data_IF_613492370645
#
_entry.id   IF_613492370645
#
_cell.length_a   1.000
_cell.length_b   1.000
_cell.length_c   1.000
_cell.angle_alpha   90.00
_cell.angle_beta   90.00
_cell.angle_gamma   90.00
#
_symmetry.space_group_name_H-M   'P 1'
#
loop_
_entity.id
_entity.type
_entity.pdbx_description
1 polymer ?
#
# COMPACT_ATOMS: atom_id res chain seq x y z
N UNK A 1 -16.51 -33.40 0.60
CA UNK A 1 -15.60 -34.67 0.02
C UNK A 1 -14.63 -33.67 -1.22
N UNK A 2 -15.32 -33.18 -2.16
CA UNK A 2 -14.41 -33.04 -3.35
C UNK A 2 -13.67 -31.32 -2.96
N UNK A 3 -14.68 -30.53 -2.01
CA UNK A 3 -14.57 -28.87 -1.37
C UNK A 3 -13.07 -29.30 -0.42
N UNK A 4 -13.01 -30.53 0.20
CA UNK A 4 -12.44 -30.85 1.19
C UNK A 4 -11.08 -31.65 0.77
N UNK A 5 -11.03 -31.92 -0.42
CA UNK A 5 -10.19 -32.86 -1.21
C UNK A 5 -9.38 -31.13 -2.04
N UNK A 6 -9.75 -30.64 -2.35
CA UNK A 6 -9.59 -29.13 -3.21
C UNK A 6 -8.67 -28.41 -1.97
N UNK A 7 -9.11 -28.15 -0.92
CA UNK A 7 -8.99 -27.28 0.33
C UNK A 7 -7.60 -27.86 0.59
N UNK A 8 -7.15 -29.54 0.71
CA UNK A 8 -5.80 -30.16 1.25
C UNK A 8 -5.36 -29.93 -0.18
N UNK A 9 -5.20 -29.66 -1.18
CA UNK A 9 -4.49 -29.49 -2.38
C UNK A 9 -4.20 -27.99 -2.61
N UNK A 10 -4.72 -27.15 -2.27
CA UNK A 10 -4.49 -25.72 -1.95
C UNK A 10 -3.69 -25.38 -0.92
N UNK A 11 -3.35 -26.60 0.17
CA UNK A 11 -2.81 -26.07 1.53
C UNK A 11 -1.71 -26.92 1.27
N UNK A 12 -1.52 -27.68 0.25
CA UNK A 12 -0.40 -28.32 0.20
C UNK A 12 1.08 -27.54 -0.63
N UNK A 13 0.36 -26.51 -1.68
CA UNK A 13 0.50 -25.56 -2.13
C UNK A 13 1.31 -26.26 -3.68
N UNK A 14 2.42 -25.17 -4.42
CA UNK A 14 2.62 -26.30 -5.78
C UNK A 14 4.03 -26.55 -5.14
N UNK A 15 4.54 -26.15 -4.47
CA UNK A 15 6.07 -26.58 -3.69
C UNK A 15 6.93 -26.14 -4.73
N UNK A 16 6.96 -25.25 -5.73
CA UNK A 16 7.49 -24.36 -6.74
C UNK A 16 8.04 -23.32 -6.32
N UNK A 17 7.24 -22.62 -5.50
CA UNK A 17 7.48 -21.27 -4.95
C UNK A 17 6.99 -21.39 -3.25
N UNK A 18 7.46 -20.82 -2.49
CA UNK A 18 6.71 -20.29 -1.29
C UNK A 18 7.03 -18.90 -0.63
N UNK A 19 6.47 -18.18 -0.81
CA UNK A 19 5.74 -16.65 -0.32
C UNK A 19 5.59 -16.96 1.53
N UNK A 20 5.88 -15.85 2.38
CA UNK A 20 5.02 -15.82 3.60
C UNK A 20 3.81 -15.24 3.27
N UNK A 21 2.15 -15.94 3.77
CA UNK A 21 1.22 -15.43 4.12
C UNK A 21 1.58 -13.91 5.18
N UNK A 22 0.33 -13.03 4.99
CA UNK A 22 0.09 -11.79 5.72
C UNK A 22 0.06 -12.77 7.04
N UNK A 23 -0.55 -13.96 7.23
CA UNK A 23 -0.16 -14.46 8.63
C UNK A 23 0.74 -14.75 9.04
N UNK A 24 1.66 -15.01 8.31
CA UNK A 24 3.01 -15.58 8.29
C UNK A 24 3.61 -14.85 9.15
N UNK A 25 3.89 -13.40 8.15
CA UNK A 25 4.41 -12.56 8.21
C UNK A 25 4.07 -11.68 9.50
N UNK A 26 2.92 -11.35 10.01
CA UNK A 26 2.68 -11.03 11.15
C UNK A 26 3.35 -11.61 12.64
N UNK A 27 3.02 -13.20 12.71
CA UNK A 27 3.82 -13.99 13.46
C UNK A 27 4.44 -14.34 13.85
N UNK A 28 6.09 -14.06 12.54
CA UNK A 28 6.55 -14.04 12.77
C UNK A 28 7.51 -13.20 13.38
N UNK A 29 7.15 -11.67 13.50
CA UNK A 29 7.08 -10.73 13.64
C UNK A 29 6.88 -10.81 15.24
N UNK A 30 5.62 -11.12 15.57
CA UNK A 30 5.61 -11.16 17.32
C UNK A 30 6.21 -12.54 17.68
N UNK A 31 6.28 -14.13 17.07
CA UNK A 31 7.02 -15.10 17.44
C UNK A 31 8.53 -15.36 16.88
N UNK A 32 8.42 -14.12 16.48
CA UNK A 32 10.38 -13.86 15.90
C UNK A 32 10.89 -13.58 16.84
N UNK A 33 12.23 -13.54 16.84
CA UNK A 33 13.54 -12.86 17.34
C UNK A 33 14.36 -12.17 16.71
N UNK A 34 14.54 -10.96 17.32
CA UNK A 34 16.03 -10.25 16.35
C UNK A 34 17.03 -9.57 17.31
N UNK A 35 17.97 -9.35 16.97
CA UNK A 35 19.04 -8.82 17.86
C UNK A 35 18.95 -7.89 18.78
N UNK A 36 18.87 -7.92 20.20
CA UNK A 36 18.54 -6.09 20.99
C UNK A 36 20.05 -6.26 21.97
N UNK A 37 20.46 -5.18 22.06
CA UNK A 37 21.28 -4.49 22.97
C UNK A 37 21.10 -5.04 24.73
N UNK A 38 21.88 -5.55 25.18
CA UNK A 38 21.71 -6.07 26.23
C UNK A 38 22.22 -4.74 27.38
N UNK A 39 22.51 -3.99 27.08
CA UNK A 39 23.10 -2.73 27.62
C UNK A 39 22.59 -1.29 26.82
N UNK A 40 22.60 -0.49 27.45
CA UNK A 40 22.68 1.04 26.49
C UNK A 40 23.90 1.35 25.98
N UNK A 41 24.10 1.43 24.59
CA UNK A 41 25.54 1.49 23.62
C UNK A 41 25.75 3.27 23.47
N UNK A 42 26.50 3.39 23.36
CA UNK A 42 26.63 4.83 23.25
C UNK A 42 27.71 4.92 21.66
N UNK A 43 27.74 5.84 20.81
CA UNK A 43 28.09 6.24 19.49
C UNK A 43 29.35 6.40 19.91
N UNK A 44 29.89 5.69 18.94
CA UNK A 44 31.52 5.49 18.94
C UNK A 44 31.85 4.28 19.45
N UNK A 45 31.14 3.27 20.28
CA UNK A 45 31.57 2.05 21.03
C UNK A 45 31.16 0.92 19.60
N UNK A 46 32.54 0.04 20.12
CA UNK A 46 32.08 -1.15 18.94
C UNK A 46 31.76 -2.35 19.78
N UNK A 47 30.31 -2.38 19.23
CA UNK A 47 29.38 -3.74 19.54
C UNK A 47 30.11 -4.88 19.49
N UNK A 48 30.34 -5.38 20.80
CA UNK A 48 31.25 -6.79 21.60
C UNK A 48 29.75 -7.65 21.54
N UNK A 49 30.33 -9.00 21.78
CA UNK A 49 29.27 -9.84 22.02
C UNK A 49 28.56 -9.74 23.50
N UNK A 50 29.35 -9.24 24.08
CA UNK A 50 28.53 -9.27 25.65
C UNK A 50 27.46 -8.17 25.62
N UNK A 51 27.21 -7.20 24.45
CA UNK A 51 26.59 -6.21 24.47
C UNK A 51 25.51 -7.00 23.77
N UNK A 52 25.22 -7.45 23.24
CA UNK A 52 24.21 -8.59 22.21
C UNK A 52 23.30 -9.45 22.71
N UNK A 53 22.23 -9.53 22.75
CA UNK A 53 21.06 -10.39 23.30
C UNK A 53 20.20 -10.55 21.91
N UNK A 54 19.72 -11.73 22.24
CA UNK A 54 18.48 -12.49 21.42
C UNK A 54 17.02 -12.20 22.26
N UNK A 55 16.17 -11.56 21.72
CA UNK A 55 14.98 -11.44 22.67
C UNK A 55 13.93 -11.55 21.30
N UNK A 56 12.87 -11.85 21.71
CA UNK A 56 11.27 -11.14 20.74
C UNK A 56 11.15 -10.13 21.51
N UNK A 57 9.62 -9.38 20.79
CA UNK A 57 9.61 -9.52 19.13
C UNK A 57 10.27 -9.94 17.97
N UNK A 58 10.70 -9.88 16.53
CA UNK A 58 11.12 -9.75 15.80
C UNK A 58 11.16 -8.63 15.27
N UNK A 59 11.83 -7.27 15.90
CA UNK A 59 10.98 -6.23 15.61
C UNK A 59 13.05 -5.56 15.12
N UNK A 60 13.79 -6.15 14.84
CA UNK A 60 15.07 -5.49 14.77
C UNK A 60 15.59 -6.77 13.97
N UNK A 61 17.09 -6.63 13.64
CA UNK A 61 17.75 -7.51 12.42
C UNK A 61 17.78 -9.01 13.22
N UNK A 62 17.50 -9.85 11.88
CA UNK A 62 17.39 -11.28 12.38
C UNK A 62 18.73 -11.98 13.00
N UNK A 63 18.74 -13.04 13.58
CA UNK A 63 20.03 -13.07 15.09
C UNK A 63 20.85 -13.77 14.14
N UNK A 64 20.54 -14.24 12.57
CA UNK A 64 21.34 -14.63 11.71
C UNK A 64 22.72 -13.43 11.07
N UNK A 65 21.96 -12.33 11.27
CA UNK A 65 22.92 -11.05 10.88
C UNK A 65 23.57 -10.74 12.17
N UNK A 66 24.27 -11.44 13.09
CA UNK A 66 25.04 -11.51 13.94
C UNK A 66 26.15 -10.87 14.15
N UNK A 67 26.93 -12.23 13.03
CA UNK A 67 28.47 -11.72 12.19
C UNK A 67 28.64 -10.55 12.24
N UNK A 68 27.91 -9.67 11.43
CA UNK A 68 27.97 -8.79 10.81
C UNK A 68 27.54 -7.53 11.36
N UNK A 69 27.00 -7.57 12.55
CA UNK A 69 26.93 -7.03 13.78
C UNK A 69 27.93 -6.68 14.32
N UNK A 70 28.36 -8.01 15.00
CA UNK A 70 29.55 -7.72 15.74
C UNK A 70 31.06 -6.79 15.62
N UNK A 71 31.47 -6.26 16.07
CA UNK A 71 32.70 -5.50 15.55
C UNK A 71 32.52 -3.89 14.78
N UNK A 72 31.12 -3.83 14.99
CA UNK A 72 30.56 -2.37 13.95
C UNK A 72 30.81 -1.55 15.17
N UNK A 73 31.15 0.18 15.25
CA UNK A 73 30.79 0.88 15.78
C UNK A 73 29.57 1.61 15.85
N UNK A 74 29.18 1.72 16.94
CA UNK A 74 27.86 2.11 16.95
C UNK A 74 27.39 3.62 16.49
N UNK A 75 26.43 4.10 15.09
CA UNK A 75 27.02 5.13 14.86
C UNK A 75 25.77 6.72 15.74
N UNK A 76 25.11 5.84 16.86
CA UNK A 76 23.78 6.25 17.59
C UNK A 76 23.83 5.41 19.12
N UNK A 77 22.99 6.55 19.53
CA UNK A 77 22.83 5.94 21.29
C UNK A 77 21.76 4.43 20.91
N UNK A 78 21.88 3.58 21.86
CA UNK A 78 21.16 2.35 21.47
C UNK A 78 20.53 2.12 22.69
N UNK A 79 19.22 2.05 23.38
CA UNK A 79 19.25 1.64 24.72
C UNK A 79 19.06 0.28 24.88
N UNK A 80 19.14 -0.11 26.19
CA UNK A 80 18.88 -1.64 26.62
C UNK A 80 17.33 -2.05 26.40
N UNK A 81 17.47 -3.02 25.84
CA UNK A 81 16.56 -3.80 24.91
C UNK A 81 15.96 -3.42 23.73
N UNK A 82 16.53 -2.04 23.27
CA UNK A 82 16.14 -1.72 22.03
C UNK A 82 16.96 -2.55 20.94
N UNK A 83 15.77 -2.76 20.05
CA UNK A 83 16.53 -3.63 18.80
C UNK A 83 17.36 -3.07 17.87
N UNK A 84 18.62 -3.65 17.01
CA UNK A 84 19.58 -3.53 16.36
C UNK A 84 18.90 -3.51 15.12
N UNK A 85 18.67 -2.34 13.72
CA UNK A 85 18.60 -2.09 12.65
C UNK A 85 19.05 -2.27 11.35
N UNK A 86 18.58 -1.97 10.49
CA UNK A 86 19.75 -2.41 9.51
C UNK A 86 20.84 -1.31 9.21
N UNK A 87 20.51 0.23 9.80
CA UNK A 87 21.19 1.31 10.01
C UNK A 87 22.18 0.66 10.88
N UNK A 88 22.37 -0.25 11.80
CA UNK A 88 23.48 -0.51 13.23
C UNK A 88 24.35 -1.78 12.23
N UNK A 89 23.80 -1.96 10.98
CA UNK A 89 24.67 -3.16 9.52
C UNK A 89 25.58 -1.97 8.97
N UNK A 90 25.03 -1.06 9.06
CA UNK A 90 25.56 0.30 8.36
C UNK A 90 24.94 0.48 7.06
N UNK A 91 23.73 -0.20 6.45
CA UNK A 91 23.02 -0.43 5.34
C UNK A 91 22.37 1.01 5.88
N UNK A 92 22.84 2.47 5.18
CA UNK A 92 22.32 3.83 5.16
C UNK A 92 21.26 4.29 4.23
N UNK A 93 20.16 3.74 4.75
CA UNK A 93 19.32 3.80 3.58
C UNK A 93 18.62 5.39 3.35
N UNK A 94 19.29 5.91 1.85
CA UNK A 94 18.86 7.52 1.73
C UNK A 94 18.32 7.35 0.15
N UNK A 95 17.81 7.99 -0.06
CA UNK A 95 16.94 8.35 -1.35
C UNK A 95 17.72 9.65 -2.34
N UNK A 96 18.53 8.99 -3.19
CA UNK A 96 19.16 9.89 -4.44
C UNK A 96 17.76 10.41 -4.84
N UNK A 97 17.06 11.73 -4.48
CA UNK A 97 16.36 12.95 -4.57
C UNK A 97 16.45 13.39 -6.35
N UNK A 98 18.02 12.98 -6.17
CA UNK A 98 18.38 13.94 -8.31
C UNK A 98 18.25 12.65 -8.82
N UNK A 99 18.15 11.50 -8.64
CA UNK A 99 18.40 10.09 -9.66
C UNK A 99 16.59 9.70 -9.22
N UNK A 100 15.94 10.04 -9.41
CA UNK A 100 14.29 9.34 -9.21
C UNK A 100 13.59 9.10 -10.55
N UNK A 101 12.78 7.95 -10.62
CA UNK A 101 12.11 8.24 -12.23
C UNK A 101 11.00 9.12 -12.06
N UNK A 102 11.06 9.47 -13.54
CA UNK A 102 9.69 10.80 -13.67
C UNK A 102 8.40 11.19 -13.27
N UNK A 103 8.18 10.27 -12.53
CA UNK A 103 6.24 10.59 -12.02
C UNK A 103 6.52 11.44 -10.82
N UNK A 104 5.70 12.12 -10.75
CA UNK A 104 5.14 12.93 -9.74
C UNK A 104 5.06 12.01 -8.37
N UNK A 105 5.90 11.78 -8.00
CA UNK A 105 6.10 10.62 -6.61
C UNK A 105 5.79 10.78 -5.11
N UNK A 106 5.38 10.90 -4.00
CA UNK A 106 5.26 10.98 -2.93
C UNK A 106 5.56 10.09 -2.10
N UNK A 107 4.80 10.08 -0.85
CA UNK A 107 4.38 9.10 0.18
C UNK A 107 3.46 9.27 1.08
N UNK A 108 2.34 8.00 1.27
CA UNK A 108 1.66 8.03 2.50
C UNK A 108 2.21 8.68 3.62
N UNK A 109 1.34 9.62 4.23
CA UNK A 109 1.07 10.07 5.56
C UNK A 109 -0.05 10.09 5.96
N UNK A 110 0.35 10.95 7.80
CA UNK A 110 -0.73 11.38 8.65
C UNK A 110 -0.77 12.74 8.60
N UNK A 111 -1.58 13.32 9.36
CA UNK A 111 -0.89 14.51 10.06
C UNK A 111 -0.33 14.74 11.16
N UNK A 112 -0.25 14.06 11.42
CA UNK A 112 1.13 13.96 12.91
C UNK A 112 2.64 13.50 12.03
N UNK A 113 2.58 13.29 11.05
CA UNK A 113 4.27 12.68 10.17
C UNK A 113 4.47 13.03 9.18
N UNK A 114 3.53 13.68 8.37
CA UNK A 114 3.80 14.36 7.27
C UNK A 114 5.01 15.34 6.78
N UNK A 115 5.33 15.74 7.70
CA UNK A 115 6.22 17.39 8.06
C UNK A 115 7.72 16.57 7.50
N UNK A 116 7.90 14.98 8.44
CA UNK A 116 9.27 14.54 8.00
C UNK A 116 9.56 14.34 6.89
N UNK A 117 8.47 13.84 6.33
CA UNK A 117 8.20 13.10 4.87
C UNK A 117 8.72 14.56 4.14
N UNK A 118 8.29 15.21 4.29
CA UNK A 118 8.66 16.71 2.97
C UNK A 118 10.29 17.09 2.96
N UNK A 119 11.13 16.66 3.98
CA UNK A 119 12.88 16.26 3.91
C UNK A 119 13.19 15.64 2.83
N UNK A 120 12.62 14.80 2.11
CA UNK A 120 12.76 14.23 0.98
C UNK A 120 12.16 15.13 -0.48
N UNK A 121 11.50 16.08 -0.07
CA UNK A 121 11.07 17.20 -1.36
C UNK A 121 10.19 16.32 -2.28
N UNK A 122 9.11 15.46 -1.74
CA UNK A 122 7.85 15.19 -2.78
C UNK A 122 7.62 15.86 -3.41
N UNK A 123 6.80 15.04 -4.64
CA UNK A 123 6.05 16.61 -5.52
C UNK A 123 4.69 16.07 -5.12
N UNK A 124 4.18 15.24 -4.60
CA UNK A 124 2.66 14.67 -4.06
C UNK A 124 2.75 14.63 -2.38
N UNK A 125 1.91 14.57 -1.37
CA UNK A 125 1.68 13.75 -0.34
C UNK A 125 0.06 13.30 -0.68
N UNK A 126 0.39 11.96 0.02
CA UNK A 126 -0.90 11.34 0.14
C UNK A 126 -1.30 11.08 1.68
N UNK A 127 -2.71 11.48 1.93
CA UNK A 127 -2.99 11.50 3.35
C UNK A 127 -4.24 10.44 3.70
N UNK A 128 -3.85 9.19 3.81
CA UNK A 128 -4.69 8.02 4.43
C UNK A 128 -5.69 8.17 5.53
N UNK A 129 -7.02 9.17 5.17
CA UNK A 129 -7.60 8.99 6.32
C UNK A 129 -7.94 7.95 6.76
N UNK A 130 -8.51 8.25 8.71
CA UNK A 130 -8.86 7.33 9.52
C UNK A 130 -10.65 8.09 9.32
N UNK A 131 -11.36 7.14 9.89
CA UNK A 131 -13.02 7.86 9.87
C UNK A 131 -12.75 8.88 10.82
N UNK A 132 -12.03 8.98 12.08
CA UNK A 132 -12.05 10.02 12.75
C UNK A 132 -11.34 11.09 11.98
N UNK A 133 -10.22 11.18 11.32
CA UNK A 133 -9.21 12.33 10.72
C UNK A 133 -10.66 13.06 9.88
N UNK A 134 -11.84 12.53 9.62
CA UNK A 134 -13.02 13.45 8.75
C UNK A 134 -13.33 14.38 9.56
N UNK A 135 -13.29 14.49 10.98
CA UNK A 135 -13.96 14.97 11.65
C UNK A 135 -12.92 16.21 12.45
N UNK A 136 -11.91 16.10 11.69
CA UNK A 136 -10.48 16.86 12.39
C UNK A 136 -10.24 18.34 11.36
N UNK A 137 -9.89 18.83 11.93
CA UNK A 137 -9.17 20.06 10.60
C UNK A 137 -7.49 20.39 10.41
N UNK A 138 -7.25 20.34 9.47
CA UNK A 138 -5.87 20.07 8.76
C UNK A 138 -5.06 21.04 9.61
N UNK A 139 -3.82 20.70 10.11
CA UNK A 139 -3.10 21.59 11.36
C UNK A 139 -1.92 21.87 10.38
N UNK A 140 -2.04 22.21 9.24
CA UNK A 140 -0.21 21.97 8.51
C UNK A 140 -0.50 23.30 7.60
N UNK A 141 0.61 23.90 7.50
CA UNK A 141 0.34 25.01 6.72
C UNK A 141 0.84 25.52 5.18
N UNK A 142 1.01 26.04 4.65
CA UNK A 142 0.77 25.91 2.39
C UNK A 142 1.94 25.20 2.07
N UNK A 143 1.83 24.00 1.41
CA UNK A 143 2.51 23.14 1.02
C UNK A 143 2.90 23.05 -0.59
N UNK A 144 4.36 23.51 -1.00
CA UNK A 144 4.00 23.16 -2.41
C UNK A 144 3.95 22.07 -3.25
N UNK A 145 3.48 20.80 -2.92
CA UNK A 145 2.96 19.52 -3.36
C UNK A 145 2.11 19.61 -3.89
N UNK A 146 1.38 18.41 -4.64
CA UNK A 146 0.07 18.37 -4.91
C UNK A 146 -0.28 17.12 -3.50
N UNK A 147 -2.07 17.77 -3.52
CA UNK A 147 -2.56 17.07 -2.47
C UNK A 147 -3.46 15.50 -3.00
N UNK A 148 -3.13 14.16 -2.93
CA UNK A 148 -4.03 13.20 -2.77
C UNK A 148 -3.97 12.27 -1.50
N UNK A 149 -5.62 11.95 -1.26
CA UNK A 149 -6.50 11.66 -0.02
C UNK A 149 -6.85 10.24 -0.62
N UNK A 150 -6.30 9.12 0.60
CA UNK A 150 -7.04 8.10 0.45
C UNK A 150 -8.17 7.99 1.25
N UNK A 151 -9.29 7.90 1.08
CA UNK A 151 -10.16 7.89 1.78
C UNK A 151 -10.19 6.94 2.96
N UNK A 152 -11.04 6.66 4.08
CA UNK A 152 -10.78 5.10 5.18
C UNK A 152 -11.62 4.25 4.52
N UNK A 153 -11.42 2.89 4.57
CA UNK A 153 -12.16 1.80 4.08
C UNK A 153 -13.21 1.24 5.30
N UNK A 154 -12.52 1.38 6.30
CA UNK A 154 -14.32 1.41 7.28
C UNK A 154 -14.22 2.45 7.90
N UNK A 155 -15.68 2.46 9.03
CA UNK A 155 -15.54 3.62 9.97
C UNK A 155 -16.10 2.39 11.43
N UNK A 156 -15.41 2.12 12.52
CA UNK A 156 -15.90 1.51 14.05
C UNK A 156 -15.37 0.32 13.37
N UNK A 157 -16.64 -0.71 13.13
CA UNK A 157 -16.30 -2.17 12.84
C UNK A 157 -16.67 -2.34 11.16
N UNK A 158 -17.27 -1.55 10.79
CA UNK A 158 -18.33 -1.65 9.47
C UNK A 158 -16.95 -0.63 7.93
N UNK A 159 -17.34 -1.83 7.19
CA UNK A 159 -16.60 -1.66 5.81
C UNK A 159 -17.56 -0.77 5.19
N UNK A 160 -16.28 0.14 4.52
CA UNK A 160 -16.94 1.05 3.25
C UNK A 160 -17.64 0.48 2.23
N UNK A 161 -18.84 0.05 1.81
CA UNK A 161 -19.05 -0.77 0.48
C UNK A 161 -19.42 0.30 -0.19
N UNK A 162 -19.63 1.03 -1.29
CA UNK A 162 -20.10 1.78 -2.15
C UNK A 162 -21.36 0.65 -3.25
N UNK A 163 -20.88 -0.78 -3.21
CA UNK A 163 -21.37 -1.47 -3.64
C UNK A 163 -22.49 -2.27 -3.02
N UNK A 164 -22.64 -2.05 -1.20
CA UNK A 164 -23.23 -3.46 -0.71
C UNK A 164 -24.70 -3.24 -1.45
N UNK A 165 -25.29 -4.33 -0.84
CA UNK A 165 -26.77 -5.10 -1.41
C UNK A 165 -27.72 -4.23 -0.16
N UNK A 166 -27.01 -4.08 0.72
CA UNK A 166 -27.58 -3.43 1.92
C UNK A 166 -27.55 -1.85 1.91
N UNK A 167 -28.63 -1.00 1.55
CA UNK A 167 -29.12 0.18 1.55
C UNK A 167 -28.83 1.25 2.79
N UNK A 168 -28.51 0.83 4.05
CA UNK A 168 -28.22 1.49 4.98
C UNK A 168 -26.66 1.21 4.94
N UNK A 169 -26.15 0.40 4.71
CA UNK A 169 -24.60 0.14 4.58
C UNK A 169 -24.11 1.07 3.37
N UNK A 170 -24.79 0.89 2.52
CA UNK A 170 -24.11 1.71 0.76
C UNK A 170 -24.34 3.60 1.25
N UNK A 171 -25.34 4.02 1.63
CA UNK A 171 -26.22 5.36 2.09
C UNK A 171 -25.06 6.12 3.17
N UNK A 172 -24.50 5.11 4.31
CA UNK A 172 -23.24 5.42 4.95
C UNK A 172 -22.07 5.76 4.88
N UNK A 173 -21.66 4.32 4.12
CA UNK A 173 -20.64 4.32 3.25
C UNK A 173 -20.15 6.00 1.78
N UNK A 174 -21.46 5.83 1.22
CA UNK A 174 -21.48 7.68 0.85
C UNK A 174 -21.48 8.70 1.63
N UNK A 175 -22.08 8.81 2.74
CA UNK A 175 -21.76 9.47 3.47
C UNK A 175 -20.59 10.21 3.94
N UNK A 176 -19.75 9.13 4.24
CA UNK A 176 -18.39 9.02 4.98
C UNK A 176 -17.39 9.03 3.27
N UNK A 177 -17.59 8.95 2.54
CA UNK A 177 -16.89 9.01 1.42
C UNK A 177 -16.99 10.87 0.97
N UNK A 178 -18.73 11.54 1.33
CA UNK A 178 -18.51 12.82 0.77
C UNK A 178 -17.47 13.77 1.93
N UNK A 179 -17.81 13.07 3.09
CA UNK A 179 -16.95 13.88 4.48
C UNK A 179 -15.78 13.69 3.92
N UNK A 180 -14.98 12.73 3.36
CA UNK A 180 -14.04 12.75 2.93
C UNK A 180 -13.00 13.60 1.68
N UNK A 181 -14.16 13.90 0.83
CA UNK A 181 -14.14 14.80 -0.57
C UNK A 181 -14.08 16.42 0.30
N UNK A 182 -15.33 16.33 1.35
CA UNK A 182 -15.21 18.07 1.77
C UNK A 182 -14.30 18.24 3.11
N UNK A 183 -13.46 17.69 3.51
CA UNK A 183 -12.36 17.82 4.21
C UNK A 183 -10.87 17.72 2.84
N UNK A 184 -10.82 17.37 1.99
CA UNK A 184 -10.23 17.78 0.85
C UNK A 184 -10.39 18.85 0.01
N UNK A 185 -11.55 19.16 -0.17
CA UNK A 185 -11.65 20.37 -0.92
C UNK A 185 -11.29 21.58 0.18
N UNK A 186 -11.60 21.16 1.83
CA UNK A 186 -11.13 22.20 2.77
C UNK A 186 -9.55 22.60 2.48
N UNK A 187 -8.80 21.34 2.43
CA UNK A 187 -7.27 21.04 1.95
C UNK A 187 -6.68 21.70 1.09
N UNK A 188 -7.66 21.84 0.15
CA UNK A 188 -6.80 22.25 -1.53
C UNK A 188 -6.58 23.84 -1.11
N UNK A 189 -6.62 24.67 -0.84
CA UNK A 189 -6.21 25.97 -1.09
C UNK A 189 -4.67 26.00 -0.38
N UNK A 190 -4.11 24.64 0.40
CA UNK A 190 -2.88 24.77 1.04
C UNK A 190 -1.58 23.77 0.48
N UNK A 191 -2.47 23.19 -1.06
CA UNK A 191 -1.90 22.63 -2.02
C UNK A 191 -1.68 22.87 -3.63
N UNK A 192 -0.88 22.33 -4.31
CA UNK A 192 -0.92 22.83 -5.52
C UNK A 192 -1.79 21.90 -6.56
N UNK A 193 -2.47 22.43 -7.47
CA UNK A 193 -2.64 21.95 -8.42
C UNK A 193 -4.31 20.90 -8.30
N UNK A 194 -5.56 20.32 -8.61
CA UNK A 194 -6.32 19.86 -8.42
C UNK A 194 -6.12 18.38 -7.43
N UNK A 195 -6.72 18.35 -6.29
CA UNK A 195 -6.44 17.46 -5.36
C UNK A 195 -6.81 16.45 -5.93
N UNK A 196 -6.72 14.71 -5.45
CA UNK A 196 -7.62 13.94 -5.93
C UNK A 196 -7.48 13.21 -4.90
N UNK A 197 -9.25 12.41 -4.73
CA UNK A 197 -9.54 11.06 -3.30
C UNK A 197 -10.01 9.98 -4.43
N UNK A 198 -8.99 8.80 -3.68
CA UNK A 198 -9.08 7.80 -3.48
C UNK A 198 -10.22 6.96 -2.92
N UNK A 199 -10.76 6.39 -3.29
CA UNK A 199 -11.73 5.21 -2.73
C UNK A 199 -11.42 3.78 -3.31
N UNK A 200 -11.52 3.16 -2.24
CA UNK A 200 -11.75 1.54 -2.28
C UNK A 200 -13.50 1.88 -2.78
N UNK A 201 -13.97 1.28 -3.37
CA UNK A 201 -15.26 0.86 -4.14
C UNK A 201 -16.26 -0.03 -3.68
N UNK A 202 -15.56 -0.80 -2.83
CA UNK A 202 -16.52 -2.50 -1.59
C UNK A 202 -16.33 -3.87 -2.52
N UNK A 203 -17.78 -4.05 -2.37
CA UNK A 203 -17.98 -5.17 -3.05
C UNK A 203 -17.51 -6.94 -2.09
N UNK A 204 -17.28 -6.52 -0.55
CA UNK A 204 -17.09 -7.02 0.04
C UNK A 204 -17.83 -8.02 0.88
N UNK A 205 -17.49 -9.76 0.76
CA UNK A 205 -17.93 -10.44 1.69
C UNK A 205 -17.54 -11.62 2.41
N UNK A 206 -18.14 -12.07 3.66
CA UNK A 206 -16.88 -12.57 4.39
C UNK A 206 -16.50 -13.94 3.71
N UNK A 207 -18.31 -15.11 3.93
CA UNK A 207 -17.99 -16.44 3.68
C UNK A 207 -18.58 -16.63 2.21
N UNK A 208 -19.25 -15.77 1.36
CA UNK A 208 -20.15 -16.22 0.19
C UNK A 208 -19.88 -15.00 -0.74
N UNK A 209 -18.98 -15.93 -1.70
CA UNK A 209 -18.77 -15.05 -3.15
C UNK A 209 -20.14 -14.29 -3.64
N UNK A 210 -20.70 -13.12 -3.84
CA UNK A 210 -21.62 -12.40 -4.58
C UNK A 210 -22.22 -13.03 -5.79
N UNK A 211 -22.73 -13.86 -6.58
CA UNK A 211 -23.28 -14.50 -7.50
C UNK A 211 -23.58 -13.09 -8.49
N UNK A 212 -24.42 -12.05 -8.31
CA UNK A 212 -25.14 -11.03 -8.59
C UNK A 212 -23.81 -10.22 -8.74
N UNK A 213 -22.58 -9.87 -9.58
CA UNK A 213 -22.29 -8.56 -9.67
C UNK A 213 -22.48 -7.47 -10.50
N UNK A 214 -23.86 -7.72 -11.46
CA UNK A 214 -24.45 -6.75 -11.70
C UNK A 214 -24.96 -5.80 -11.17
N UNK A 215 -25.70 -6.28 -9.77
CA UNK A 215 -26.58 -5.56 -8.47
C UNK A 215 -25.11 -4.50 -7.90
N UNK A 216 -24.60 -5.18 -8.17
CA UNK A 216 -23.23 -4.41 -6.83
C UNK A 216 -22.61 -3.42 -8.51
N UNK A 217 -22.24 -3.44 -9.20
CA UNK A 217 -22.13 -2.31 -10.47
C UNK A 217 -22.92 -1.13 -10.18
N UNK A 218 -24.14 -1.72 -10.58
CA UNK A 218 -25.54 -0.71 -10.51
C UNK A 218 -25.52 -0.10 -9.27
N UNK A 219 -25.06 -0.51 -8.18
CA UNK A 219 -25.14 0.51 -6.70
C UNK A 219 -23.91 0.83 -7.15
N UNK A 220 -22.80 0.83 -7.41
CA UNK A 220 -21.38 1.52 -7.82
C UNK A 220 -21.77 2.50 -8.36
N UNK A 221 -22.32 2.61 -9.23
CA UNK A 221 -23.03 3.68 -10.20
C UNK A 221 -23.58 4.79 -9.08
N UNK A 222 -24.74 3.95 -8.42
CA UNK A 222 -25.99 4.92 -7.76
C UNK A 222 -24.96 6.02 -6.99
N UNK A 223 -24.15 5.39 -5.94
CA UNK A 223 -23.30 5.40 -4.64
C UNK A 223 -22.62 6.66 -5.55
N UNK A 224 -21.61 6.44 -6.51
CA UNK A 224 -21.27 7.64 -7.29
C UNK A 224 -21.66 8.95 -7.73
N UNK A 225 -22.80 8.56 -8.34
CA UNK A 225 -23.85 9.62 -8.71
C UNK A 225 -24.41 10.24 -7.67
N UNK A 226 -24.34 10.00 -6.63
CA UNK A 226 -24.79 10.56 -5.22
C UNK A 226 -23.49 11.35 -4.36
N UNK A 227 -22.33 11.15 -5.10
CA UNK A 227 -21.07 11.89 -4.83
C UNK A 227 -21.13 13.09 -5.13
N UNK A 228 -21.23 14.35 -4.38
CA UNK A 228 -20.56 15.52 -4.88
C UNK A 228 -18.95 15.64 -4.75
N UNK A 229 -18.63 15.39 -5.88
CA UNK A 229 -16.72 15.37 -6.25
C UNK A 229 -16.93 16.66 -7.06
N UNK A 230 -17.52 18.08 -6.97
CA UNK A 230 -17.10 18.84 -7.91
C UNK A 230 -15.72 19.34 -6.88
N UNK A 231 -14.64 20.13 -8.08
CA UNK A 231 -13.38 20.53 -7.24
C UNK A 231 -11.95 19.26 -7.00
N UNK A 232 -12.47 18.64 -7.30
CA UNK A 232 -11.61 17.08 -6.50
C UNK A 232 -11.32 16.24 -7.95
N UNK A 233 -10.66 15.48 -7.79
CA UNK A 233 -10.96 14.48 -8.66
C UNK A 233 -10.79 13.10 -8.36
N UNK A 234 -12.17 12.22 -8.56
CA UNK A 234 -12.20 10.91 -7.28
C UNK A 234 -11.97 10.50 -8.61
N UNK A 235 -10.66 9.04 -8.08
CA UNK A 235 -10.35 8.13 -8.35
C UNK A 235 -10.86 6.67 -7.64
N UNK A 236 -11.45 5.89 -8.28
CA UNK A 236 -12.04 4.51 -7.74
C UNK A 236 -10.79 3.74 -7.57
N UNK A 237 -10.29 3.02 -7.18
CA UNK A 237 -9.13 1.33 -6.93
C UNK A 237 -9.16 0.38 -6.77
N UNK A 238 -8.71 0.00 -7.65
CA UNK A 238 -8.59 -1.87 -8.35
C UNK A 238 -8.75 -2.72 -6.98
N UNK A 239 -9.38 -3.96 -6.82
CA UNK A 239 -9.03 -3.95 -5.41
C UNK A 239 -8.57 -5.85 -5.43
N UNK A 240 -7.88 -6.22 -4.65
CA UNK A 240 -7.62 -7.77 -4.76
C UNK A 240 -8.62 -8.94 -4.21
N UNK A 241 -8.35 -10.00 -4.62
CA UNK A 241 -9.45 -10.87 -4.83
C UNK A 241 -9.66 -11.22 -2.98
N UNK A 242 -8.98 -11.30 -2.75
CA UNK A 242 -8.72 -11.84 -0.92
C UNK A 242 -8.17 -10.88 0.44
N UNK A 243 -8.86 -9.41 0.43
CA UNK A 243 -7.96 -8.82 1.31
C UNK A 243 -8.68 -9.38 2.80
N UNK A 244 -7.44 -8.72 3.64
CA UNK A 244 -7.69 -9.01 5.19
C UNK A 244 -8.23 -8.02 5.77
N UNK A 245 -8.84 -8.28 6.52
CA UNK A 245 -10.07 -7.48 6.94
C UNK A 245 -10.60 -7.66 8.42
N UNK A 246 -10.05 -6.54 9.50
CA UNK A 246 -10.51 -7.34 10.82
C UNK A 246 -10.02 -8.53 11.39
N UNK A 247 -8.92 -9.07 10.84
CA UNK A 247 -7.92 -10.68 11.46
C UNK A 247 -8.60 -11.11 10.39
N UNK A 248 -9.07 -11.30 9.40
CA UNK A 248 -9.62 -12.57 8.80
C UNK A 248 -9.73 -12.23 7.18
N UNK A 249 -9.53 -12.95 6.46
CA UNK A 249 -9.61 -13.01 5.12
C UNK A 249 -11.21 -13.05 4.65
N UNK A 250 -11.43 -12.05 3.30
CA UNK A 250 -12.59 -11.39 3.29
C UNK A 250 -12.35 -11.82 1.72
N UNK A 251 -13.57 -11.83 0.97
CA UNK A 251 -13.81 -12.09 -0.62
C UNK A 251 -14.13 -10.49 -1.37
N UNK A 252 -13.45 -10.40 -2.46
CA UNK A 252 -13.95 -8.96 -3.02
C UNK A 252 -14.75 -9.86 -4.22
N UNK A 253 -15.81 -9.13 -4.83
CA UNK A 253 -17.34 -9.57 -5.76
C UNK A 253 -16.72 -8.89 -6.51
N UNK A 254 -16.55 -7.52 -6.88
CA UNK A 254 -16.05 -6.44 -8.09
C UNK A 254 -14.92 -5.74 -7.80
N UNK A 255 -14.48 -5.19 -9.60
CA UNK A 255 -13.70 -4.13 -9.34
C UNK A 255 -12.06 -4.58 -8.91
N UNK A 256 -12.18 -5.80 -9.76
CA UNK A 256 -10.90 -6.51 -10.00
C UNK A 256 -10.32 -6.58 -11.32
N UNK A 257 -11.34 -7.18 -12.24
CA UNK A 257 -10.51 -7.48 -14.15
C UNK A 257 -10.84 -6.42 -14.31
N UNK A 258 -9.46 -5.90 -15.17
CA UNK A 258 -9.45 -4.86 -16.39
C UNK A 258 -10.59 -4.23 -17.01
N UNK A 259 -11.01 -5.30 -17.71
CA UNK A 259 -12.15 -4.80 -18.75
C UNK A 259 -13.27 -4.33 -18.09
N UNK A 260 -13.71 -5.52 -16.99
CA UNK A 260 -14.95 -4.98 -15.93
C UNK A 260 -14.93 -3.51 -15.58
N UNK A 261 -13.45 -3.13 -15.00
CA UNK A 261 -13.21 -1.70 -14.58
C UNK A 261 -13.18 -0.67 -15.59
N UNK A 262 -12.12 -0.98 -16.50
CA UNK A 262 -12.25 0.11 -18.05
C UNK A 262 -13.84 0.04 -18.33
N UNK A 263 -14.86 -0.79 -18.35
CA UNK A 263 -16.61 -0.51 -18.96
C UNK A 263 -17.02 0.29 -18.20
N UNK A 264 -16.76 0.01 -16.57
CA UNK A 264 -17.42 1.18 -15.91
C UNK A 264 -16.94 2.29 -16.15
N UNK A 265 -15.66 2.17 -15.46
CA UNK A 265 -14.76 3.96 -15.61
C UNK A 265 -14.95 4.84 -16.64
N UNK A 266 -15.22 3.78 -17.99
CA UNK A 266 -15.55 4.95 -19.33
C UNK A 266 -16.83 5.25 -19.32
N UNK A 267 -18.01 4.11 -18.48
CA UNK A 267 -19.51 4.40 -18.58
C UNK A 267 -19.68 5.90 -18.10
N UNK A 268 -18.65 5.95 -16.63
CA UNK A 268 -18.98 7.09 -15.68
C UNK A 268 -18.39 8.29 -16.32
N UNK A 269 -17.28 8.28 -16.97
CA UNK A 269 -16.55 9.36 -17.57
C UNK A 269 -15.22 9.54 -16.51
N UNK A 270 -14.68 8.49 -14.97
CA UNK A 270 -13.67 8.15 -14.64
C UNK A 270 -13.09 8.21 -14.47
N UNK A 271 -12.01 8.27 -14.07
CA UNK A 271 -10.50 7.60 -13.71
C UNK A 271 -9.88 6.92 -12.77
N UNK A 272 -9.23 6.33 -12.76
CA UNK A 272 -8.35 5.63 -11.47
C UNK A 272 -7.36 5.54 -10.65
N UNK A 273 -7.22 5.23 -9.48
CA UNK A 273 -6.08 4.85 -8.94
C UNK A 273 -5.46 3.07 -9.51
N UNK A 274 -4.77 2.80 -9.77
CA UNK A 274 -4.31 1.48 -9.68
C UNK A 274 -2.91 1.29 -8.92
N UNK A 275 -3.71 0.33 -8.58
CA UNK A 275 -2.96 -0.90 -7.66
C UNK A 275 -2.01 -2.17 -8.05
N UNK A 276 -0.93 -1.89 -7.92
CA UNK A 276 -0.21 -3.09 -8.83
C UNK A 276 -0.17 -4.52 -8.20
N UNK A 277 0.17 -4.16 -7.09
CA UNK A 277 -0.37 -5.53 -5.78
C UNK A 277 -1.48 -5.83 -5.63
N UNK A 278 -2.36 -5.15 -5.79
CA UNK A 278 -3.89 -5.36 -6.18
C UNK A 278 -4.21 -6.29 -7.35
N UNK A 279 -3.97 -5.83 -8.44
CA UNK A 279 -4.32 -6.24 -10.01
C UNK A 279 -2.63 -7.79 -9.62
N UNK A 280 -1.98 -7.69 -9.31
CA UNK A 280 -0.93 -8.85 -9.59
C UNK A 280 -1.63 -10.08 -8.47
N UNK A 281 -2.10 -10.05 -7.23
CA UNK A 281 -3.19 -10.95 -6.63
C UNK A 281 -4.45 -11.69 -7.47
N UNK A 282 -5.11 -10.58 -8.08
CA UNK A 282 -6.70 -10.87 -8.79
C UNK A 282 -5.97 -11.87 -10.22
N UNK A 283 -4.76 -10.58 -10.71
CA UNK A 283 -4.03 -11.99 -12.09
C UNK A 283 -3.49 -13.30 -11.43
N UNK A 284 -3.32 -13.67 -10.50
CA UNK A 284 -2.35 -15.33 -10.22
C UNK A 284 -4.30 -15.69 -9.78
N UNK A 285 -5.27 -15.07 -8.74
CA UNK A 285 -6.32 -15.79 -8.67
C UNK A 285 -7.19 -15.99 -9.96
N UNK A 286 -7.29 -15.18 -10.81
CA UNK A 286 -7.87 -15.19 -11.91
C UNK A 286 -7.34 -15.98 -13.07
N UNK A 287 -5.77 -15.90 -13.29
CA UNK A 287 -4.95 -17.21 -13.70
C UNK A 287 -4.64 -16.01 -15.61
N UNK A 288 -4.76 -14.69 -15.28
CA UNK A 288 -4.88 -13.52 -16.34
C UNK A 288 -3.60 -12.97 -16.56
N UNK A 289 -3.12 -12.61 -17.59
CA UNK A 289 -1.45 -11.80 -17.62
C UNK A 289 -2.17 -10.20 -17.24
N UNK A 290 -1.11 -10.02 -16.35
CA UNK A 290 -0.75 -8.79 -15.15
C UNK A 290 -0.56 -8.13 -16.09
N UNK A 291 0.67 -7.60 -17.18
CA UNK A 291 0.57 -6.72 -18.02
C UNK A 291 -0.35 -6.57 -19.03
N UNK A 292 -1.18 -7.21 -19.80
CA UNK A 292 -2.34 -7.11 -20.41
C UNK A 292 -3.16 -6.30 -19.38
N UNK A 293 -3.21 -6.88 -18.35
CA UNK A 293 -4.47 -6.18 -17.50
C UNK A 293 -3.72 -4.22 -17.23
N UNK A 294 -2.66 -4.15 -17.03
CA UNK A 294 -2.28 -3.27 -16.93
C UNK A 294 -2.23 -1.83 -18.21
N UNK A 295 -2.48 -2.28 -19.41
CA UNK A 295 -2.44 -2.01 -20.68
C UNK A 295 -3.90 -1.85 -20.98
N UNK A 296 -4.96 -2.49 -20.47
CA UNK A 296 -5.67 -2.51 -20.60
C UNK A 296 -6.38 -0.59 -20.11
N UNK A 297 -6.04 -1.02 -18.92
CA UNK A 297 -5.86 0.67 -17.95
C UNK A 297 -5.33 1.46 -17.81
N UNK A 298 -4.09 1.68 -18.39
CA UNK A 298 -3.23 2.09 -18.70
C UNK A 298 -3.96 4.18 -18.80
N UNK A 299 -4.94 4.20 -20.16
CA UNK A 299 -5.31 5.26 -20.45
C UNK A 299 -6.11 5.95 -19.01
N UNK A 300 -6.90 5.49 -17.95
CA UNK A 300 -7.45 5.54 -17.15
C UNK A 300 -6.74 6.38 -15.78
N UNK A 301 -5.38 5.35 -16.14
CA UNK A 301 -4.60 5.52 -14.45
C UNK A 301 -4.31 7.25 -14.23
N UNK A 302 -4.45 7.89 -13.00
CA UNK A 302 -4.11 8.81 -13.04
C UNK A 302 -3.68 9.17 -11.52
N UNK A 303 -3.55 8.11 -10.68
CA UNK A 303 -2.29 7.73 -9.66
C UNK A 303 -2.18 6.34 -9.77
N UNK A 304 -1.03 5.85 -9.18
CA UNK A 304 -0.45 4.47 -8.77
C UNK A 304 0.47 4.52 -7.17
N UNK A 305 -0.62 3.25 -7.05
CA UNK A 305 -0.24 2.60 -5.90
C UNK A 305 0.65 1.31 -6.04
N UNK A 306 2.32 1.59 -5.73
CA UNK A 306 3.35 0.89 -6.60
C UNK A 306 3.88 -0.17 -5.02
N UNK A 307 3.38 -1.17 -5.13
CA UNK A 307 3.84 -2.38 -3.95
C UNK A 307 4.02 -3.67 -4.95
N UNK A 308 5.08 -4.64 -4.68
CA UNK A 308 4.93 -6.12 -5.35
C UNK A 308 4.07 -6.82 -4.42
N UNK A 309 3.84 -7.76 -5.52
CA UNK A 309 2.22 -9.03 -4.72
C UNK A 309 2.72 -10.41 -5.26
N UNK A 310 2.72 -11.27 -4.67
CA UNK A 310 2.97 -12.61 -4.90
C UNK A 310 1.61 -13.48 -4.10
N UNK A 311 1.48 -14.24 -4.75
CA UNK A 311 0.17 -15.57 -4.44
C UNK A 311 -0.61 -14.76 -4.54
N UNK A 312 -1.68 -15.28 -3.42
CA UNK A 312 -3.15 -14.76 -3.34
C UNK A 312 -3.39 -13.70 -1.96
N UNK A 313 -2.45 -13.59 -1.36
CA UNK A 313 -2.39 -13.07 -0.38
C UNK A 313 -0.72 -12.53 0.10
N UNK A 314 -0.02 -12.53 -0.44
CA UNK A 314 1.24 -11.82 -0.28
C UNK A 314 0.82 -9.97 -0.94
N UNK A 315 -0.34 -8.90 -0.45
CA UNK A 315 -0.37 -7.65 -1.13
C UNK A 315 0.41 -7.07 -0.32
N UNK A 316 1.25 -5.81 -0.93
CA UNK A 316 2.30 -4.52 0.13
C UNK A 316 3.27 -5.47 0.03
N UNK A 317 3.96 -5.83 -0.89
CA UNK A 317 5.03 -6.14 -0.82
C UNK A 317 6.35 -5.21 -0.94
N UNK A 318 7.82 -5.66 -0.23
CA UNK A 318 8.47 -4.24 -0.58
C UNK A 318 9.08 -4.82 -2.27
N UNK A 319 9.16 -3.81 -3.09
CA UNK A 319 10.03 -4.05 -4.14
C UNK A 319 10.51 -4.97 -4.86
N UNK A 320 10.61 -5.91 -5.29
CA UNK A 320 12.10 -7.08 -5.72
C UNK A 320 11.05 -8.34 -4.80
N UNK A 321 10.87 -8.25 -3.85
CA UNK A 321 10.35 -9.38 -2.86
C UNK A 321 8.90 -9.99 -3.55
N UNK A 322 8.14 -9.52 -4.31
CA UNK A 322 7.32 -10.72 -5.11
C UNK A 322 7.28 -11.08 -6.37
N UNK A 323 6.47 -10.86 -7.14
CA UNK A 323 6.40 -11.89 -8.44
C UNK A 323 6.32 -10.60 -9.74
N UNK A 324 6.35 -9.27 -9.74
CA UNK A 324 6.28 -8.46 -10.22
C UNK A 324 7.52 -8.04 -11.13
N UNK A 325 7.45 -8.12 -12.46
CA UNK A 325 8.76 -7.96 -13.15
C UNK A 325 8.71 -5.80 -13.56
N UNK A 326 9.04 -5.54 -12.51
CA UNK A 326 9.15 -3.92 -12.55
C UNK A 326 10.17 -3.49 -14.08
N UNK A 327 10.96 -3.75 -14.41
CA UNK A 327 11.44 -3.67 -15.62
C UNK A 327 10.32 -3.61 -16.79
N UNK A 328 9.83 -4.97 -16.67
CA UNK A 328 8.48 -4.81 -17.79
C UNK A 328 7.59 -4.24 -17.68
N UNK A 329 7.18 -4.35 -16.47
CA UNK A 329 6.09 -2.92 -15.92
C UNK A 329 6.36 -1.40 -16.47
N UNK A 330 7.60 -1.33 -16.33
CA UNK A 330 7.58 0.25 -16.59
C UNK A 330 8.04 0.56 -17.90
N UNK A 331 8.48 -0.42 -18.83
CA UNK A 331 8.23 -0.85 -20.45
C UNK A 331 6.81 -1.02 -20.91
N UNK A 332 5.86 -1.37 -20.23
CA UNK A 332 4.52 -1.34 -20.62
C UNK A 332 4.08 -0.15 -20.06
N UNK A 333 4.28 0.56 -19.02
CA UNK A 333 4.06 1.96 -18.71
C UNK A 333 4.30 2.83 -19.57
N UNK A 334 5.42 3.14 -20.24
CA UNK A 334 6.06 4.20 -21.46
C UNK A 334 6.10 5.21 -21.11
N UNK A 335 5.71 6.20 -21.67
CA UNK A 335 5.68 8.04 -20.79
C UNK A 335 4.73 7.90 -19.85
N UNK A 336 3.97 7.04 -19.17
CA UNK A 336 3.29 7.89 -18.06
C UNK A 336 4.31 8.34 -17.05
N UNK A 337 3.55 9.53 -16.69
CA UNK A 337 4.11 10.87 -15.84
C UNK A 337 2.80 11.13 -15.08
N UNK A 338 1.99 10.41 -14.47
CA UNK A 338 1.16 10.64 -13.37
C UNK A 338 1.62 10.77 -11.70
N UNK A 339 0.53 10.82 -10.87
CA UNK A 339 1.49 10.80 -9.46
C UNK A 339 1.36 9.35 -9.39
N UNK A 340 2.20 9.02 -8.12
CA UNK A 340 2.52 7.47 -7.36
C UNK A 340 3.15 7.86 -6.11
N UNK A 341 2.50 6.36 -5.57
CA UNK A 341 3.28 6.66 -3.95
C UNK A 341 3.83 5.20 -4.06
N UNK A 342 5.11 4.74 -3.32
CA UNK A 342 5.22 3.14 -2.58
C UNK A 342 4.38 2.76 -1.52
N UNK A 343 3.17 1.87 -1.50
CA UNK A 343 2.60 1.89 -1.15
C UNK A 343 2.86 0.04 -0.21
N UNK A 344 3.90 0.41 0.33
CA UNK A 344 4.59 -0.56 1.44
C UNK A 344 3.57 -1.03 2.53
N UNK A 345 3.26 -1.97 2.28
CA UNK A 345 3.01 -2.53 3.98
C UNK A 345 4.21 -2.08 5.26
N UNK A 346 3.18 -1.20 6.00
CA UNK A 346 4.06 -0.62 6.97
C UNK A 346 5.54 0.24 6.57
N UNK A 347 5.45 0.54 5.47
CA UNK A 347 6.57 1.44 5.09
C UNK A 347 7.35 3.06 5.98
N UNK A 348 6.10 3.32 6.26
CA UNK A 348 5.97 4.24 7.47
C UNK A 348 7.01 3.52 8.26
N UNK A 349 6.72 2.66 9.01
CA UNK A 349 7.94 2.86 9.74
C UNK A 349 9.12 2.65 9.89
N UNK A 350 9.87 3.07 11.56
CA UNK A 350 11.25 3.53 10.96
C UNK A 350 11.48 4.97 10.25
N UNK A 351 10.99 5.81 10.04
CA UNK A 351 10.75 6.96 9.80
C UNK A 351 10.35 6.44 8.01
N UNK A 352 9.89 5.98 7.77
CA UNK A 352 9.53 5.80 6.19
C UNK A 352 10.41 4.87 5.40
N UNK A 353 11.27 3.89 6.00
CA UNK A 353 12.44 3.58 5.59
C UNK A 353 12.42 2.31 4.62
N UNK A 354 10.90 2.06 4.50
CA UNK A 354 10.06 0.81 3.47
C UNK A 354 10.20 1.60 2.13
N UNK A 355 9.64 3.47 2.11
CA UNK A 355 9.49 3.86 1.19
C UNK A 355 10.07 4.40 0.63
N UNK A 356 11.32 4.69 1.08
CA UNK A 356 12.93 4.89 0.18
C UNK A 356 13.16 3.96 0.13
N UNK A 357 13.25 2.52 -0.17
CA UNK A 357 13.77 1.46 -0.09
C UNK A 357 12.96 1.13 -1.84
N UNK A 358 11.66 1.23 -1.15
CA UNK A 358 11.02 0.93 -2.49
C UNK A 358 11.34 2.42 -3.53
N UNK A 359 11.21 3.50 -3.50
CA UNK A 359 11.11 4.79 -4.31
C UNK A 359 12.94 4.07 -5.07
N UNK A 360 14.00 3.91 -4.29
CA UNK A 360 15.01 3.44 -5.13
C UNK A 360 15.12 2.73 -5.77
N UNK A 361 14.76 1.20 -5.29
CA UNK A 361 14.62 0.38 -6.21
C UNK A 361 13.49 -0.07 -7.26
N UNK A 362 12.16 0.90 -7.52
CA UNK A 362 11.52 1.54 -8.37
C UNK A 362 12.12 2.21 -9.51
N UNK A 363 13.16 3.45 -9.07
CA UNK A 363 14.25 4.43 -9.93
C UNK A 363 14.95 3.69 -10.66
N UNK A 364 15.41 2.63 -9.93
CA UNK A 364 16.60 1.58 -11.03
C UNK A 364 15.90 0.64 -11.93
N UNK A 365 14.51 0.14 -11.48
CA UNK A 365 13.98 -0.80 -12.35
C UNK A 365 13.55 0.33 -13.71
N UNK A 366 12.88 1.40 -13.24
CA UNK A 366 12.68 2.16 -14.49
C UNK A 366 13.61 2.94 -15.04
N UNK A 367 15.13 3.06 -14.87
CA UNK A 367 16.12 3.51 -15.60
C UNK A 367 16.76 2.22 -16.43
N UNK A 368 16.68 1.00 -16.08
CA UNK A 368 17.19 0.00 -16.71
C UNK A 368 15.89 -0.37 -17.89
N UNK A 369 14.58 -0.42 -17.53
CA UNK A 369 13.11 -0.50 -18.64
C UNK A 369 13.89 0.79 -19.78
N UNK A 370 14.65 1.40 -19.85
CA UNK A 370 14.62 2.68 -20.24
C UNK A 370 15.88 2.79 -20.90
N UNK A 371 16.99 2.28 -20.44
CA UNK A 371 18.44 1.82 -21.11
C UNK A 371 18.45 0.85 -22.40
#
# INVERSE_FOLDING_TARGET
MVRDIRNIEAALGTGEEKFMSRGEILNREVLGKSLVARRRIEPGEKITPDMVAVKGPALGISPQCYDDLIGRTAERIIEEDEPFLERDLGHVITLDAEHTLPMDWGFTVRFIDYEMMMAYKPHMLEFHFTDKDLDEEYPGGDLPVQLVVHAPEFWDRTLVDLCSLDEDQRRDSVALMQKAIDLTRRMAPHFVGTPKVIVHPGAMSLDHPIEDTRALYDNLRRSVQELDYEGVELLLENLPPHPWYFGGQWLTNAFMDAYEIRDFIESMGLNMCFDTSHNKLYCNWAHVDFYEQVRVLLPYIRHLHLADGAGLDGEGLQIGEGLIDWVKFFRTLGDYRGTMIPEIWRGHQRQGEGYLIAMQRLSEAYFQAHA
#
